data_IF_592388984212
#
_entry.id   IF_592388984212
#
_cell.length_a   1.000
_cell.length_b   1.000
_cell.length_c   1.000
_cell.angle_alpha   90.00
_cell.angle_beta   90.00
_cell.angle_gamma   90.00
#
_symmetry.space_group_name_H-M   'P 1'
#
loop_
_entity.id
_entity.type
_entity.pdbx_description
1 polymer ?
#
# COMPACT_ATOMS: atom_id res chain seq x y z
N UNK A 1 -7.91 -28.39 3.37
CA UNK A 1 -7.61 -26.81 3.85
C UNK A 1 -5.28 -27.21 3.28
N UNK A 2 -4.66 -26.98 2.56
CA UNK A 2 -3.47 -27.06 2.32
C UNK A 2 -3.05 -26.10 3.54
N UNK A 3 -2.22 -27.05 4.06
CA UNK A 3 -1.67 -26.76 5.32
C UNK A 3 -0.53 -26.10 4.76
N UNK A 4 -0.29 -24.94 4.69
CA UNK A 4 1.26 -24.38 3.72
C UNK A 4 2.44 -24.37 4.61
N UNK A 5 3.41 -24.38 4.41
CA UNK A 5 4.35 -24.32 5.36
C UNK A 5 4.48 -22.69 6.33
N UNK A 6 4.35 -23.18 7.88
CA UNK A 6 3.98 -21.53 8.34
C UNK A 6 5.86 -21.35 8.13
N UNK A 7 6.14 -19.49 7.50
CA UNK A 7 6.78 -18.75 8.03
C UNK A 7 7.25 -18.88 9.39
N UNK A 8 9.11 -19.13 10.01
CA UNK A 8 8.61 -18.82 11.58
C UNK A 8 8.62 -17.52 11.90
N UNK A 9 9.50 -16.28 11.18
CA UNK A 9 9.72 -15.02 11.38
C UNK A 9 9.55 -14.33 9.99
N UNK A 10 8.73 -13.01 10.18
CA UNK A 10 8.94 -12.37 9.22
C UNK A 10 9.11 -10.89 9.55
N UNK A 11 9.99 -10.52 8.46
CA UNK A 11 10.29 -8.91 8.82
C UNK A 11 9.50 -8.12 7.74
N UNK A 12 8.24 -7.23 9.07
CA UNK A 12 7.57 -5.85 7.88
C UNK A 12 8.15 -4.68 8.54
N UNK A 13 8.48 -4.13 6.88
CA UNK A 13 8.91 -2.49 6.89
C UNK A 13 7.87 -1.79 6.45
N UNK A 14 8.14 -1.27 7.14
CA UNK A 14 6.71 0.21 6.73
C UNK A 14 6.16 -0.29 7.99
N UNK A 15 6.27 -0.77 9.26
CA UNK A 15 5.10 -1.60 9.75
C UNK A 15 4.01 -0.62 10.57
N UNK A 16 4.32 0.84 11.09
CA UNK A 16 3.80 1.55 11.63
C UNK A 16 2.73 2.16 10.17
N UNK A 17 2.94 1.94 9.17
CA UNK A 17 2.23 2.70 8.06
C UNK A 17 0.44 1.70 8.37
N UNK A 18 0.05 2.49 7.39
CA UNK A 18 -1.25 1.40 7.10
C UNK A 18 -1.70 0.51 7.15
N UNK A 19 -0.92 0.08 6.19
CA UNK A 19 -0.76 -1.14 5.05
C UNK A 19 0.49 -2.15 5.95
N UNK A 20 1.59 -1.76 6.60
CA UNK A 20 2.06 -2.24 7.46
C UNK A 20 1.60 -2.66 8.86
N UNK A 21 0.81 -1.97 9.50
CA UNK A 21 0.74 -2.35 10.82
C UNK A 21 -1.11 -3.42 9.84
N UNK A 22 -1.64 -3.29 9.57
CA UNK A 22 -2.50 -4.32 8.98
C UNK A 22 -1.59 -5.43 8.55
N UNK A 23 -0.95 -5.38 8.09
CA UNK A 23 0.00 -6.83 7.16
C UNK A 23 0.94 -7.44 9.11
N UNK A 24 0.76 -6.85 9.71
CA UNK A 24 1.75 -7.32 11.10
C UNK A 24 0.18 -7.86 11.55
N UNK A 25 -0.51 -7.31 12.14
CA UNK A 25 -1.80 -7.95 12.85
C UNK A 25 -2.28 -9.11 11.55
N UNK A 26 -2.52 -9.24 10.42
CA UNK A 26 -2.66 -10.29 10.11
C UNK A 26 -2.04 -11.51 9.80
N UNK A 27 -0.53 -11.45 9.99
CA UNK A 27 0.61 -12.31 9.65
C UNK A 27 0.39 -12.77 11.69
N UNK A 28 0.47 -11.77 12.63
CA UNK A 28 0.12 -12.45 14.06
C UNK A 28 -0.60 -13.32 14.03
N UNK A 29 -2.03 -12.99 13.86
CA UNK A 29 -3.33 -14.03 13.34
C UNK A 29 -2.89 -15.05 12.54
N UNK A 30 -2.53 -14.94 11.88
CA UNK A 30 -1.93 -16.24 10.93
C UNK A 30 -0.51 -17.29 11.83
N UNK A 31 -0.29 -16.73 12.72
CA UNK A 31 0.74 -17.44 13.32
C UNK A 31 2.41 -17.48 13.19
N UNK A 32 2.58 -16.19 12.74
CA UNK A 32 3.32 -15.78 12.07
C UNK A 32 4.62 -15.21 13.02
N UNK A 33 5.74 -15.46 13.72
CA UNK A 33 6.93 -14.07 14.04
C UNK A 33 6.49 -13.11 13.98
N UNK A 34 6.15 -11.74 14.12
CA UNK A 34 6.40 -11.24 13.40
C UNK A 34 7.65 -10.06 14.05
N UNK A 35 8.54 -9.28 13.05
CA UNK A 35 10.00 -8.32 13.76
C UNK A 35 8.86 -7.30 13.06
N UNK A 36 8.52 -6.29 13.57
CA UNK A 36 8.81 -4.59 13.02
C UNK A 36 9.61 -3.87 12.84
N UNK A 37 9.74 -3.66 11.33
CA UNK A 37 10.97 -2.69 11.80
C UNK A 37 10.29 -1.05 12.07
N UNK A 38 10.78 -0.58 12.68
CA UNK A 38 10.41 0.69 13.41
C UNK A 38 11.57 1.72 13.35
N UNK A 39 11.47 3.06 13.07
CA UNK A 39 12.27 4.32 13.32
C UNK A 39 12.53 4.47 14.42
N UNK A 40 11.74 5.06 15.14
CA UNK A 40 11.12 5.42 16.34
C UNK A 40 9.97 5.00 17.22
N UNK A 41 10.13 5.60 18.53
CA UNK A 41 8.78 4.60 19.16
C UNK A 41 7.73 5.83 19.00
N UNK A 42 6.99 5.08 19.47
CA UNK A 42 5.49 5.71 18.92
C UNK A 42 4.30 4.95 19.67
N UNK A 43 3.19 5.77 19.84
CA UNK A 43 2.05 5.21 20.18
C UNK A 43 1.58 3.53 18.83
N UNK A 44 1.82 4.16 17.64
CA UNK A 44 1.57 2.96 16.82
C UNK A 44 2.36 1.57 17.41
N UNK A 45 3.52 1.80 17.52
CA UNK A 45 4.94 0.97 17.79
C UNK A 45 4.55 0.29 19.30
N UNK A 46 3.87 0.87 20.62
CA UNK A 46 3.21 0.40 21.69
C UNK A 46 1.89 -0.68 21.13
N UNK A 47 1.29 -0.19 19.86
CA UNK A 47 0.25 -1.17 19.50
C UNK A 47 0.50 -1.90 19.04
N UNK A 48 1.95 -2.30 18.15
CA UNK A 48 2.39 -3.44 17.42
C UNK A 48 2.73 -4.31 18.45
N UNK A 49 3.76 -3.85 19.38
CA UNK A 49 4.13 -4.60 20.58
C UNK A 49 2.81 -5.31 21.30
N UNK A 50 1.51 -4.50 21.18
CA UNK A 50 0.00 -5.24 21.97
C UNK A 50 0.06 -6.42 21.48
N UNK A 51 0.37 -6.27 19.69
CA UNK A 51 -0.53 -7.58 18.61
C UNK A 51 0.82 -8.58 18.86
N UNK A 52 1.71 -8.49 19.70
CA UNK A 52 2.70 -9.58 19.76
C UNK A 52 4.00 -9.80 19.08
N UNK A 53 4.27 -8.53 18.40
CA UNK A 53 5.21 -8.09 17.54
C UNK A 53 6.99 -7.85 18.01
N UNK A 54 7.41 -8.29 18.08
CA UNK A 54 9.20 -7.79 18.13
C UNK A 54 9.07 -6.50 17.44
N UNK A 55 9.87 -5.76 17.62
CA UNK A 55 10.22 -4.71 17.29
C UNK A 55 11.83 -4.19 16.76
N UNK A 56 12.26 -4.34 15.54
CA UNK A 56 13.64 -3.94 15.74
C UNK A 56 13.96 -2.38 15.06
N UNK A 57 14.84 -1.47 15.90
CA UNK A 57 14.57 -0.58 15.24
C UNK A 57 16.23 -0.13 13.57
N UNK A 58 15.17 0.67 13.02
CA UNK A 58 16.25 0.87 11.90
C UNK A 58 15.28 1.58 10.76
N UNK A 59 16.03 2.16 9.76
CA UNK A 59 15.53 2.79 8.94
C UNK A 59 16.06 2.75 7.18
N UNK A 60 15.44 2.50 6.16
CA UNK A 60 16.02 2.44 5.07
C UNK A 60 17.00 3.39 4.78
N UNK A 61 16.81 4.43 5.20
CA UNK A 61 18.20 5.48 5.05
C UNK A 61 19.94 5.07 5.20
N UNK A 62 19.38 4.00 6.19
CA UNK A 62 20.43 3.74 6.81
C UNK A 62 20.78 1.70 6.51
N UNK A 63 21.41 1.34 5.68
CA UNK A 63 21.66 0.01 5.52
C UNK A 63 22.73 -0.96 6.25
N UNK A 64 23.22 -0.74 7.16
CA UNK A 64 23.50 -1.08 8.19
C UNK A 64 22.55 -1.84 9.56
N UNK A 65 21.52 -0.97 9.03
CA UNK A 65 20.41 -0.87 10.42
C UNK A 65 19.40 -2.37 9.80
N UNK A 66 18.97 -2.50 8.26
CA UNK A 66 18.82 -3.44 7.62
C UNK A 66 19.19 -4.21 7.30
N UNK A 67 20.37 -4.70 7.32
CA UNK A 67 21.19 -5.67 7.42
C UNK A 67 21.26 -6.64 9.10
N UNK A 68 21.11 -5.34 10.36
CA UNK A 68 20.59 -6.15 11.42
C UNK A 68 19.57 -6.87 11.26
N UNK A 69 18.00 -5.99 10.91
CA UNK A 69 17.15 -6.17 10.92
C UNK A 69 16.70 -7.49 9.87
N UNK A 70 17.44 -8.15 8.93
CA UNK A 70 16.69 -9.48 8.08
C UNK A 70 17.46 -10.36 9.05
N UNK A 71 18.66 -10.39 10.20
CA UNK A 71 19.07 -11.21 10.48
C UNK A 71 18.14 -12.28 11.25
N UNK A 72 18.10 -13.48 11.22
CA UNK A 72 17.23 -14.21 11.65
C UNK A 72 15.67 -14.26 11.19
N UNK A 73 15.44 -13.59 9.99
CA UNK A 73 14.13 -14.19 9.47
C UNK A 73 13.91 -14.73 7.96
N UNK A 74 12.88 -15.40 8.14
CA UNK A 74 12.59 -16.28 6.74
C UNK A 74 12.17 -15.15 5.96
N UNK A 75 11.30 -14.64 6.25
CA UNK A 75 10.57 -13.82 5.02
C UNK A 75 10.70 -12.05 5.32
N UNK A 76 10.51 -11.43 3.71
CA UNK A 76 10.74 -9.72 4.22
C UNK A 76 8.88 -9.63 3.94
N UNK A 77 8.18 -8.93 4.13
CA UNK A 77 7.07 -7.81 3.67
C UNK A 77 7.75 -6.28 3.72
N UNK A 78 7.61 -5.97 2.21
CA UNK A 78 7.83 -4.36 2.32
C UNK A 78 6.82 -3.43 1.99
N UNK A 79 5.26 -2.36 2.93
CA UNK A 79 4.70 -1.80 2.69
C UNK A 79 5.84 -0.41 2.45
N UNK A 80 6.50 0.20 2.81
CA UNK A 80 7.25 1.57 2.77
C UNK A 80 7.00 2.30 1.51
N UNK A 81 7.23 3.97 1.77
CA UNK A 81 7.05 4.65 1.06
C UNK A 81 7.11 5.79 1.18
N UNK A 82 7.71 6.97 1.33
CA UNK A 82 8.37 8.16 1.40
C UNK A 82 6.86 8.98 1.01
N UNK A 83 6.14 8.85 0.23
CA UNK A 83 4.89 9.64 -0.54
C UNK A 83 4.37 10.40 0.90
N UNK A 84 3.72 10.29 1.44
CA UNK A 84 3.09 10.46 3.08
C UNK A 84 3.65 11.15 4.38
N UNK A 85 5.17 11.13 4.05
CA UNK A 85 6.11 10.70 4.89
C UNK A 85 6.73 12.65 5.22
N UNK A 86 6.85 13.12 6.55
CA UNK A 86 7.43 14.39 7.09
C UNK A 86 8.81 14.50 7.82
N UNK A 87 9.21 13.12 8.13
CA UNK A 87 10.39 12.91 8.63
C UNK A 87 11.47 13.33 7.72
N UNK A 88 12.34 13.85 8.64
CA UNK A 88 13.51 14.77 7.73
C UNK A 88 14.57 13.94 6.95
N UNK A 89 14.55 14.15 5.90
CA UNK A 89 15.57 13.71 4.84
C UNK A 89 14.79 12.54 4.37
N UNK A 90 13.54 12.26 4.29
CA UNK A 90 12.89 11.14 3.57
C UNK A 90 12.77 11.71 2.26
N UNK A 91 12.76 10.92 1.33
CA UNK A 91 12.35 11.42 0.34
C UNK A 91 12.19 10.31 -1.02
N UNK A 92 11.40 10.54 -2.04
CA UNK A 92 11.08 9.13 -2.62
C UNK A 92 12.56 8.43 -3.16
N UNK A 93 13.57 9.41 -3.55
CA UNK A 93 15.16 8.99 -3.84
C UNK A 93 15.50 8.12 -2.84
N UNK A 94 15.91 8.74 -1.34
CA UNK A 94 16.39 8.24 -0.32
C UNK A 94 15.11 6.57 0.30
N UNK A 95 14.35 6.87 -0.09
CA UNK A 95 12.89 5.94 0.90
C UNK A 95 12.66 4.91 -0.62
N UNK A 96 12.08 5.49 -1.48
CA UNK A 96 11.85 4.41 -2.23
C UNK A 96 12.48 3.62 -3.66
N UNK A 97 13.25 4.12 -3.67
CA UNK A 97 14.61 3.89 -4.60
C UNK A 97 15.45 3.30 -3.60
N UNK A 98 16.39 3.80 -3.33
CA UNK A 98 18.26 3.73 -2.57
C UNK A 98 17.67 2.34 -1.45
N UNK A 99 16.64 3.00 -0.65
CA UNK A 99 16.40 2.13 0.61
C UNK A 99 15.53 0.75 0.54
N UNK A 100 14.92 0.80 -0.81
CA UNK A 100 14.23 -0.56 -1.13
C UNK A 100 15.42 -1.17 -1.79
N UNK A 101 16.26 -0.58 -2.26
CA UNK A 101 17.32 -1.74 -3.08
C UNK A 101 17.88 -2.14 -2.25
N UNK A 102 19.13 -1.27 -0.83
CA UNK A 102 19.29 -1.76 -0.03
C UNK A 102 18.39 -3.07 1.35
N UNK A 103 17.50 -2.73 1.06
CA UNK A 103 16.73 -3.60 1.84
C UNK A 103 16.76 -4.92 0.78
N UNK A 104 16.61 -4.98 -0.60
CA UNK A 104 16.67 -5.91 -1.03
C UNK A 104 17.48 -6.68 -0.90
N UNK A 105 18.99 -6.54 -1.01
CA UNK A 105 20.23 -6.59 -0.91
C UNK A 105 21.07 -7.22 0.45
N UNK A 106 20.28 -6.84 1.26
CA UNK A 106 20.52 -6.78 2.77
C UNK A 106 19.52 -8.00 2.95
N UNK A 107 18.33 -7.85 2.67
CA UNK A 107 17.46 -9.38 2.65
C UNK A 107 18.40 -10.85 2.08
N UNK A 108 18.62 -10.73 0.56
CA UNK A 108 19.08 -11.62 -0.50
C UNK A 108 20.48 -12.17 0.90
N UNK A 109 21.76 -11.18 1.10
CA UNK A 109 22.98 -11.22 1.70
C UNK A 109 22.57 -12.03 3.36
N UNK A 110 21.39 -11.73 4.06
CA UNK A 110 21.25 -12.12 5.37
C UNK A 110 20.09 -13.86 4.61
N UNK A 111 20.55 -14.32 3.66
CA UNK A 111 19.52 -15.69 3.27
C UNK A 111 18.14 -16.18 3.49
N UNK A 112 17.76 -14.77 3.47
CA UNK A 112 15.90 -14.63 3.41
C UNK A 112 15.46 -15.55 2.45
N UNK A 113 14.81 -16.14 2.76
CA UNK A 113 13.92 -17.23 1.82
C UNK A 113 13.06 -16.42 0.83
N UNK A 114 11.91 -15.74 0.88
CA UNK A 114 10.94 -14.80 0.64
C UNK A 114 10.66 -13.57 0.75
N UNK A 115 10.46 -12.99 -0.72
CA UNK A 115 10.31 -11.11 -0.63
C UNK A 115 9.00 -11.11 -1.02
N UNK A 116 8.05 -10.31 -0.46
CA UNK A 116 6.90 -9.79 -0.56
C UNK A 116 7.49 -8.00 -0.70
N UNK A 117 7.20 -7.71 -1.95
CA UNK A 117 7.11 -6.06 -2.45
C UNK A 117 5.87 -5.94 -2.38
N UNK A 118 5.67 -4.67 -1.69
CA UNK A 118 3.96 -3.95 -2.47
C UNK A 118 4.48 -2.61 -3.22
N UNK A 119 4.54 -2.84 -4.35
CA UNK A 119 4.51 -2.12 -5.28
C UNK A 119 3.10 -0.91 -5.94
N UNK A 120 2.38 -1.25 -7.13
CA UNK A 120 1.59 -0.44 -7.69
C UNK A 120 0.87 -0.67 -8.59
N UNK A 121 0.01 -0.53 -9.61
CA UNK A 121 -0.62 -0.62 -10.20
C UNK A 121 0.13 -0.71 -11.60
N UNK A 122 0.27 -1.90 -12.68
CA UNK A 122 0.97 -1.87 -13.55
C UNK A 122 0.46 -1.31 -14.44
N UNK A 123 -0.74 -0.43 -14.99
CA UNK A 123 -1.19 -0.15 -15.75
C UNK A 123 -1.17 1.51 -15.51
N UNK A 124 -0.14 2.20 -14.14
CA UNK A 124 0.54 3.20 -13.93
C UNK A 124 1.46 3.53 -14.76
N UNK A 125 1.09 4.79 -15.94
CA UNK A 125 2.30 5.26 -16.64
C UNK A 125 3.47 5.73 -16.15
N UNK A 126 4.85 4.90 -16.26
CA UNK A 126 6.13 5.24 -15.83
C UNK A 126 6.65 7.11 -15.85
N UNK A 127 5.43 7.97 -15.53
CA UNK A 127 5.67 9.56 -15.92
C UNK A 127 6.29 10.31 -14.90
N UNK A 128 6.36 10.00 -13.48
CA UNK A 128 7.35 10.72 -12.60
C UNK A 128 8.15 9.83 -11.71
N UNK A 129 8.55 10.34 -11.19
CA UNK A 129 9.92 9.73 -10.22
C UNK A 129 9.37 8.00 -9.64
N UNK A 130 8.47 8.89 -9.00
CA UNK A 130 7.72 7.44 -7.96
C UNK A 130 7.74 6.27 -8.65
N UNK A 131 6.82 6.02 -9.96
CA UNK A 131 6.60 5.16 -10.63
C UNK A 131 8.08 4.29 -11.37
N UNK A 132 8.55 5.89 -11.40
CA UNK A 132 9.26 4.67 -12.34
C UNK A 132 10.68 4.30 -11.16
N UNK A 133 10.74 4.32 -9.87
CA UNK A 133 11.40 3.75 -9.19
C UNK A 133 10.83 2.56 -8.15
N UNK A 134 9.45 2.60 -8.81
CA UNK A 134 8.76 0.98 -7.81
C UNK A 134 9.34 0.13 -8.77
N UNK A 135 8.87 0.46 -10.24
CA UNK A 135 9.47 -0.96 -11.38
C UNK A 135 10.95 -0.78 -11.19
N UNK A 136 11.53 -0.12 -11.09
CA UNK A 136 13.26 -0.51 -10.72
C UNK A 136 13.42 -1.41 -9.51
N UNK A 137 12.73 -1.46 -8.48
CA UNK A 137 12.60 -2.34 -7.38
C UNK A 137 12.04 -3.33 -7.54
N UNK A 138 11.13 -3.05 -7.94
CA UNK A 138 10.55 -4.96 -8.63
C UNK A 138 11.69 -5.53 -9.98
N UNK A 139 12.63 -5.03 -10.41
CA UNK A 139 13.42 -5.67 -11.33
C UNK A 139 14.62 -6.08 -10.17
N UNK A 140 15.00 -5.39 -9.02
CA UNK A 140 15.53 -5.83 -8.28
C UNK A 140 15.56 -6.94 -7.40
N UNK A 141 13.83 -6.77 -6.76
CA UNK A 141 13.18 -7.88 -6.61
C UNK A 141 13.27 -9.25 -7.51
N UNK A 142 13.15 -9.37 -8.90
CA UNK A 142 13.22 -10.33 -9.45
C UNK A 142 14.94 -11.20 -9.75
N UNK A 143 15.42 -10.16 -9.80
CA UNK A 143 17.02 -10.53 -9.38
C UNK A 143 17.43 -10.91 -8.94
N UNK A 144 16.63 -11.11 -7.33
CA UNK A 144 17.63 -11.03 -6.02
C UNK A 144 18.26 -12.53 -5.44
N UNK A 145 17.17 -13.46 -6.70
CA UNK A 145 17.64 -14.97 -5.90
C UNK A 145 16.71 -15.67 -4.87
N UNK A 146 15.87 -14.46 -4.06
CA UNK A 146 14.86 -15.17 -3.41
C UNK A 146 13.54 -15.46 -4.16
N UNK A 147 13.10 -16.49 -3.61
CA UNK A 147 11.57 -16.63 -3.56
C UNK A 147 11.11 -15.31 -3.66
N UNK A 148 10.08 -14.68 -4.77
CA UNK A 148 9.40 -13.49 -4.75
C UNK A 148 8.27 -13.12 -4.75
N UNK A 149 7.36 -12.41 -3.91
CA UNK A 149 5.88 -12.03 -4.95
C UNK A 149 6.06 -10.70 -5.02
N UNK A 150 5.59 -9.90 -6.15
CA UNK A 150 5.53 -8.52 -6.45
C UNK A 150 3.96 -7.91 -6.33
N UNK A 151 3.44 -7.73 -5.32
CA UNK A 151 2.29 -7.09 -5.02
C UNK A 151 1.73 -5.51 -5.70
N UNK A 152 0.79 -5.78 -6.66
CA UNK A 152 0.84 -4.35 -7.74
C UNK A 152 -0.95 -4.07 -7.61
N UNK A 153 -1.15 -3.48 -6.38
CA UNK A 153 -2.45 -2.67 -5.58
C UNK A 153 -2.71 -1.72 -6.85
N UNK A 154 -3.95 -1.67 -6.80
CA UNK A 154 -4.41 -0.29 -7.52
C UNK A 154 -5.26 0.59 -6.70
N UNK A 155 -5.68 1.39 -6.46
CA UNK A 155 -5.97 2.86 -5.26
C UNK A 155 -6.63 2.22 -4.32
N UNK A 156 -6.03 2.42 -3.04
CA UNK A 156 -6.55 2.30 -1.70
C UNK A 156 -7.40 2.85 -1.58
N UNK A 157 -8.91 2.41 -1.08
CA UNK A 157 -10.45 2.86 -0.48
C UNK A 157 -10.00 4.10 0.50
N UNK A 158 -8.91 3.58 1.53
CA UNK A 158 -8.79 4.34 2.67
C UNK A 158 -8.00 5.90 2.31
N UNK A 159 -7.28 5.96 1.22
CA UNK A 159 -6.45 6.78 0.48
C UNK A 159 -7.32 7.37 -0.34
N UNK A 160 -7.74 7.10 -1.33
CA UNK A 160 -8.35 8.08 -2.71
C UNK A 160 -9.67 8.08 -2.29
N UNK A 161 -10.52 7.76 -1.05
CA UNK A 161 -11.89 7.81 -0.76
C UNK A 161 -12.33 7.94 0.97
N UNK A 162 -10.77 8.09 1.19
CA UNK A 162 -11.20 8.86 3.15
C UNK A 162 -10.35 10.29 2.79
N UNK A 163 -9.90 10.53 4.35
CA UNK A 163 -10.06 11.91 4.48
C UNK A 163 -8.83 12.68 3.59
N UNK A 164 -7.68 11.95 3.49
CA UNK A 164 -6.36 12.22 2.27
C UNK A 164 -7.19 12.47 1.29
N UNK A 165 -7.92 12.27 0.43
CA UNK A 165 -8.56 12.12 -0.93
C UNK A 165 -9.56 13.61 -0.57
N UNK A 166 -10.05 13.79 0.40
CA UNK A 166 -10.68 15.50 1.29
C UNK A 166 -12.61 14.52 1.13
N UNK A 167 -12.51 13.03 1.02
CA UNK A 167 -13.97 12.67 1.84
C UNK A 167 -13.67 12.51 2.83
N UNK A 168 -15.33 12.44 3.74
CA UNK A 168 -15.68 12.44 5.43
C UNK A 168 -17.10 12.10 5.15
N UNK A 169 -17.16 10.84 5.13
CA UNK A 169 -18.55 10.42 5.42
C UNK A 169 -19.18 10.79 6.77
N UNK A 170 -18.72 10.86 7.59
CA UNK A 170 -19.47 11.51 8.85
C UNK A 170 -20.19 12.69 8.53
N UNK A 171 -19.56 13.69 7.72
CA UNK A 171 -19.87 14.75 7.78
C UNK A 171 -20.68 15.02 6.43
N UNK A 172 -20.55 14.02 5.79
CA UNK A 172 -21.52 13.45 3.99
C UNK A 172 -20.92 14.90 3.46
N UNK A 173 -19.48 14.79 2.61
CA UNK A 173 -18.69 15.74 1.94
C UNK A 173 -17.54 14.50 1.22
N UNK A 174 -17.55 15.00 -0.32
CA UNK A 174 -16.61 14.28 -0.87
C UNK A 174 -15.83 15.47 -2.01
N UNK A 175 -14.75 15.01 -1.93
CA UNK A 175 -13.73 15.55 -3.12
C UNK A 175 -13.59 15.25 -4.36
N UNK A 176 -14.11 15.48 -5.67
CA UNK A 176 -13.76 14.48 -7.00
C UNK A 176 -12.86 15.37 -7.88
N UNK A 177 -12.36 14.37 -8.27
CA UNK A 177 -10.60 14.86 -9.06
C UNK A 177 -11.68 14.57 -11.01
N UNK A 178 -11.72 15.52 -11.63
CA UNK A 178 -12.13 15.40 -13.00
C UNK A 178 -13.91 15.43 -13.23
N UNK A 179 -13.92 14.52 -14.18
CA UNK A 179 -15.28 14.03 -14.13
C UNK A 179 -15.91 13.19 -13.18
N UNK A 180 -15.14 12.38 -12.73
CA UNK A 180 -15.31 11.43 -12.06
C UNK A 180 -16.12 10.27 -12.28
N UNK A 181 -15.71 9.96 -13.84
CA UNK A 181 -16.32 8.63 -14.51
C UNK A 181 -15.29 7.46 -14.72
N UNK A 182 -13.82 8.18 -14.38
CA UNK A 182 -13.21 6.67 -14.82
C UNK A 182 -13.45 5.86 -13.74
N UNK A 183 -13.50 4.77 -14.49
CA UNK A 183 -13.61 2.96 -13.32
C UNK A 183 -12.28 3.17 -12.29
N UNK A 184 -12.18 2.86 -11.24
CA UNK A 184 -10.90 2.36 -10.33
C UNK A 184 -11.57 0.96 -9.74
N UNK A 185 -10.66 0.41 -9.75
CA UNK A 185 -10.49 -0.84 -8.82
C UNK A 185 -10.05 -0.68 -7.62
N UNK A 186 -10.59 0.29 -6.86
CA UNK A 186 -10.98 0.90 -5.30
C UNK A 186 -10.76 -0.87 -4.49
N UNK A 187 -9.40 -1.10 -4.10
CA UNK A 187 -9.07 -2.28 -2.84
C UNK A 187 -9.22 -1.52 -1.52
N UNK A 188 -9.33 -2.35 -0.37
CA UNK A 188 -9.19 -1.81 1.12
C UNK A 188 -7.68 -2.20 1.34
N UNK A 189 -7.22 -1.35 2.32
CA UNK A 189 -5.82 -1.87 2.36
C UNK A 189 -6.19 -3.40 3.47
N UNK A 190 -7.06 -3.57 4.29
CA UNK A 190 -6.73 -4.74 4.81
C UNK A 190 -6.80 -5.97 3.83
N UNK A 191 -6.98 -6.18 2.62
CA UNK A 191 -7.30 -6.91 1.21
C UNK A 191 -6.25 -7.00 0.71
N UNK A 192 -5.35 -6.20 0.85
CA UNK A 192 -3.69 -5.91 0.21
C UNK A 192 -2.91 -6.48 1.43
N UNK A 193 -3.83 -6.30 2.73
CA UNK A 193 -2.75 -7.01 3.90
C UNK A 193 -2.73 -8.59 4.10
N UNK A 194 -4.08 -8.93 3.87
CA UNK A 194 -4.62 -10.66 4.02
C UNK A 194 -3.95 -11.04 2.59
N UNK A 195 -3.78 -10.22 1.35
CA UNK A 195 -2.77 -10.91 0.54
C UNK A 195 -1.35 -11.43 0.56
N UNK A 196 -0.81 -10.01 1.24
CA UNK A 196 0.57 -9.88 1.64
C UNK A 196 0.73 -10.96 2.62
N UNK A 197 -0.27 -12.18 3.86
CA UNK A 197 0.42 -12.58 4.27
C UNK A 197 0.03 -14.29 3.51
N UNK A 198 -0.88 -14.21 2.80
CA UNK A 198 -1.12 -15.14 1.90
C UNK A 198 0.09 -15.48 1.18
N UNK A 199 0.59 -14.31 0.25
CA UNK A 199 1.77 -14.64 -0.38
C UNK A 199 2.90 -14.96 0.64
N UNK A 200 3.06 -15.01 1.73
CA UNK A 200 4.14 -15.86 2.33
C UNK A 200 4.08 -17.24 2.08
N UNK A 201 3.07 -17.91 2.01
CA UNK A 201 3.11 -19.22 1.70
C UNK A 201 2.35 -19.61 0.38
N UNK A 202 1.37 -18.89 -0.57
CA UNK A 202 0.66 -19.54 -1.21
C UNK A 202 1.09 -19.87 -2.33
N UNK A 203 1.22 -21.18 -3.28
CA UNK A 203 1.85 -21.21 -4.26
C UNK A 203 1.67 -20.53 -5.55
N UNK A 204 0.37 -20.10 -5.82
CA UNK A 204 0.49 -19.31 -6.73
C UNK A 204 1.10 -17.62 -6.47
N UNK A 205 1.49 -17.38 -5.69
CA UNK A 205 2.11 -15.76 -5.40
C UNK A 205 3.59 -16.03 -5.74
N UNK A 206 4.68 -17.09 -5.99
CA UNK A 206 5.84 -17.59 -5.92
C UNK A 206 6.05 -17.20 -7.14
N UNK A 207 7.42 -16.19 -6.93
CA UNK A 207 7.66 -15.90 -8.44
C UNK A 207 6.92 -15.37 -9.05
N UNK A 208 5.91 -13.89 -8.50
CA UNK A 208 4.70 -13.36 -9.28
C UNK A 208 4.89 -12.21 -9.57
N UNK A 209 4.01 -11.51 -10.30
CA UNK A 209 3.27 -10.38 -10.24
C UNK A 209 1.93 -10.25 -9.83
N UNK A 210 1.35 -10.02 -8.62
CA UNK A 210 0.20 -10.13 -8.33
C UNK A 210 -0.56 -8.76 -8.28
N UNK A 211 -1.44 -8.70 -9.32
CA UNK A 211 -1.74 -7.19 -9.91
C UNK A 211 -3.07 -7.14 -8.74
N UNK A 212 -3.36 -6.23 -8.14
CA UNK A 212 -4.61 -6.29 -6.99
C UNK A 212 -5.65 -5.48 -7.07
N UNK A 213 -6.51 -5.77 -7.34
CA UNK A 213 -7.96 -4.58 -7.29
C UNK A 213 -9.38 -4.90 -6.29
N UNK A 214 -9.80 -3.87 -6.07
CA UNK A 214 -11.16 -4.16 -5.51
C UNK A 214 -11.69 -5.10 -5.95
N UNK A 215 -13.08 -5.61 -5.59
CA UNK A 215 -14.33 -6.66 -6.00
C UNK A 215 -15.53 -5.82 -7.62
N UNK A 216 -15.14 -4.55 -7.08
CA UNK A 216 -16.13 -3.89 -7.85
C UNK A 216 -15.22 -2.29 -8.65
N UNK A 217 -14.97 -2.68 -10.07
CA UNK A 217 -14.77 -1.17 -10.89
C UNK A 217 -15.77 -0.41 -10.50
N UNK A 218 -15.42 0.51 -9.68
CA UNK A 218 -16.44 1.80 -9.85
C UNK A 218 -15.69 2.99 -10.25
N UNK A 219 -16.58 3.77 -10.92
CA UNK A 219 -16.05 5.40 -10.51
C UNK A 219 -16.22 6.29 -9.42
N UNK A 220 -15.63 7.16 -8.98
CA UNK A 220 -15.51 8.35 -8.11
C UNK A 220 -17.35 8.47 -8.07
N UNK A 221 -17.96 8.72 -9.60
CA UNK A 221 -19.48 8.58 -8.68
C UNK A 221 -20.27 7.98 -8.42
N UNK A 222 -19.65 6.54 -8.71
CA UNK A 222 -20.34 5.07 -8.04
C UNK A 222 -20.43 5.10 -6.74
N UNK A 223 -18.52 5.59 -6.34
CA UNK A 223 -18.19 5.14 -5.23
C UNK A 223 -19.00 6.59 -3.92
N UNK A 224 -19.28 7.65 -4.50
CA UNK A 224 -20.50 8.73 -4.43
C UNK A 224 -21.48 8.05 -3.63
N UNK A 225 -22.67 7.88 -5.22
CA UNK A 225 -23.74 7.01 -5.07
C UNK A 225 -23.86 5.69 -3.79
N UNK A 226 -22.80 4.94 -3.88
CA UNK A 226 -23.03 3.99 -2.64
C UNK A 226 -22.58 4.57 -1.58
N UNK A 227 -21.88 5.72 -1.13
CA UNK A 227 -21.60 6.15 0.22
C UNK A 227 -22.54 7.21 0.70
N UNK A 228 -23.75 7.82 -0.22
CA UNK A 228 -24.84 8.49 0.00
C UNK A 228 -25.87 7.32 0.58
N UNK A 229 -26.05 6.36 -0.41
CA UNK A 229 -27.22 5.14 0.05
C UNK A 229 -26.74 4.91 1.65
N UNK A 230 -25.49 3.93 1.75
CA UNK A 230 -25.34 3.26 3.11
C UNK A 230 -25.14 4.76 4.47
N UNK A 231 -24.78 5.81 3.97
CA UNK A 231 -24.81 7.12 4.96
C UNK A 231 -26.43 7.61 5.27
N UNK A 232 -27.56 7.26 4.19
CA UNK A 232 -28.56 8.22 3.92
C UNK A 232 -29.25 9.31 4.14
N UNK A 233 -27.87 10.16 3.65
CA UNK A 233 -27.49 11.41 3.44
C UNK A 233 -26.84 12.06 2.12
N UNK A 234 -27.04 12.98 1.52
CA UNK A 234 -26.72 13.59 0.31
C UNK A 234 -25.17 14.37 0.83
N UNK A 235 -23.86 14.18 -0.07
CA UNK A 235 -22.95 14.90 -0.08
C UNK A 235 -22.65 15.67 -0.46
N UNK A 236 -21.66 16.97 0.04
CA UNK A 236 -21.56 17.85 -0.53
C UNK A 236 -20.31 17.65 -1.45
N UNK A 237 -20.34 18.02 -2.63
CA UNK A 237 -18.70 17.50 -3.44
C UNK A 237 -18.45 18.47 -3.87
N UNK A 238 -16.99 18.95 -3.40
CA UNK A 238 -15.95 19.79 -4.43
C UNK A 238 -15.70 18.79 -5.89
N UNK A 239 -15.40 19.87 -6.62
CA UNK A 239 -14.62 19.41 -7.59
C UNK A 239 -13.33 19.86 -7.98
N UNK A 240 -12.49 19.25 -8.02
CA UNK A 240 -10.90 19.84 -8.88
C UNK A 240 -10.63 19.52 -10.14
N UNK A 241 -10.47 20.16 -10.92
CA UNK A 241 -10.56 20.53 -12.43
C UNK A 241 -9.25 19.69 -12.88
N UNK A 242 -8.82 19.02 -13.80
CA UNK A 242 -7.45 18.29 -14.02
C UNK A 242 -6.65 18.95 -14.20
N UNK A 243 -6.91 19.96 -15.03
CA UNK A 243 -6.14 20.96 -15.45
C UNK A 243 -5.60 21.49 -14.52
N UNK A 244 -6.11 22.48 -13.00
CA UNK A 244 -5.56 22.85 -11.87
C UNK A 244 -4.53 21.80 -11.20
N UNK A 245 -4.78 20.63 -11.24
CA UNK A 245 -3.96 19.58 -11.01
C UNK A 245 -2.64 19.31 -11.50
N UNK A 246 -2.88 19.50 -12.97
CA UNK A 246 -1.61 19.60 -14.14
C UNK A 246 -0.57 20.92 -13.62
N UNK A 247 -1.09 22.60 -13.73
CA UNK A 247 -0.55 23.34 -13.60
C UNK A 247 0.50 23.26 -12.08
N UNK A 248 -0.55 22.77 -10.94
CA UNK A 248 0.07 22.66 -9.75
C UNK A 248 1.26 21.80 -9.78
N UNK A 249 1.16 20.94 -10.46
CA UNK A 249 2.11 19.85 -10.98
C UNK A 249 3.16 20.63 -11.31
N UNK A 250 3.06 21.23 -12.34
CA UNK A 250 3.99 21.85 -13.25
C UNK A 250 4.87 22.81 -12.54
N UNK A 251 4.17 23.64 -11.29
CA UNK A 251 4.66 24.82 -10.62
C UNK A 251 5.12 23.99 -9.37
N UNK A 252 4.61 22.68 -8.91
CA UNK A 252 5.91 22.28 -7.54
C UNK A 252 6.49 21.30 -8.04
N UNK A 253 6.04 20.55 -8.52
CA UNK A 253 6.88 18.94 -8.87
C UNK A 253 8.43 19.25 -9.01
N UNK A 254 9.03 20.47 -9.33
CA UNK A 254 10.22 20.24 -9.86
C UNK A 254 10.39 20.33 -8.14
N UNK A 255 10.34 20.87 -7.37
CA UNK A 255 10.69 21.20 -5.51
C UNK A 255 10.14 20.35 -4.46
N UNK A 256 8.88 19.66 -4.56
CA UNK A 256 8.71 18.38 -4.28
C UNK A 256 8.41 17.22 -4.57
N UNK A 257 9.09 16.19 -4.81
CA UNK A 257 8.85 15.13 -5.36
C UNK A 257 7.63 14.81 -5.25
N UNK A 258 7.61 14.26 -3.69
CA UNK A 258 5.92 12.97 -3.24
C UNK A 258 4.96 14.10 -3.65
N UNK A 259 4.77 15.88 -3.65
CA UNK A 259 3.85 16.40 -4.34
C UNK A 259 3.40 15.88 -5.96
N UNK A 260 4.60 16.20 -6.75
CA UNK A 260 4.77 15.48 -7.78
C UNK A 260 4.16 14.54 -8.03
N UNK A 261 4.44 13.06 -7.26
CA UNK A 261 4.37 11.96 -7.21
C UNK A 261 2.88 11.93 -7.15
N UNK A 262 1.94 12.29 -6.23
CA UNK A 262 0.82 12.31 -5.52
C UNK A 262 -0.18 12.53 -6.76
N UNK A 263 0.37 14.25 -6.90
CA UNK A 263 -0.78 14.89 -8.38
C UNK A 263 -0.37 13.82 -9.23
N UNK A 264 0.64 13.36 -9.73
CA UNK A 264 0.68 12.08 -11.09
C UNK A 264 -0.22 11.35 -10.90
N UNK A 265 -0.76 10.53 -9.81
CA UNK A 265 -0.98 9.27 -9.94
C UNK A 265 -3.12 10.46 -9.80
N UNK A 266 -3.15 10.93 -9.14
CA UNK A 266 -4.31 11.77 -8.89
C UNK A 266 -5.24 11.75 -10.15
N UNK A 267 -3.96 12.60 -11.27
CA UNK A 267 -4.17 12.93 -12.53
C UNK A 267 -4.15 11.46 -13.63
N UNK A 268 -3.32 10.63 -13.28
CA UNK A 268 -3.42 9.25 -13.97
C UNK A 268 -4.36 8.23 -13.92
N UNK A 269 -5.57 8.09 -12.30
CA UNK A 269 -6.24 7.95 -12.34
C UNK A 269 -7.54 8.70 -12.95
N UNK A 270 -7.74 9.99 -12.60
CA UNK A 270 -8.64 10.92 -13.38
C UNK A 270 -8.76 10.86 -14.47
N UNK A 271 -7.49 10.17 -15.67
CA UNK A 271 -7.88 10.58 -17.32
C UNK A 271 -7.55 9.31 -17.40
N UNK A 272 -7.08 8.33 -16.73
CA UNK A 272 -6.44 7.10 -16.95
C UNK A 272 -8.13 6.31 -17.85
N UNK A 273 -7.05 5.01 -18.63
CA UNK A 273 -8.45 4.19 -19.09
C UNK A 273 -8.54 3.47 -17.95
N UNK A 274 -9.58 3.06 -16.88
CA UNK A 274 -9.61 2.10 -15.71
C UNK A 274 -9.11 0.92 -16.21
N UNK A 275 -8.62 0.23 -15.24
CA UNK A 275 -7.47 -1.32 -15.21
C UNK A 275 -9.23 -1.77 -14.96
N UNK A 276 -9.20 -3.06 -15.51
CA UNK A 276 -10.34 -4.25 -14.98
C UNK A 276 -9.31 -5.32 -14.50
N UNK A 277 -8.62 -5.30 -13.65
CA UNK A 277 -7.96 -6.18 -13.23
C UNK A 277 -9.09 -7.35 -12.90
N UNK A 278 -7.95 -8.76 -12.92
CA UNK A 278 -9.11 -9.92 -12.47
C UNK A 278 -8.55 -9.81 -11.12
N UNK A 279 -10.26 -10.24 -10.51
CA UNK A 279 -10.14 -10.54 -9.25
C UNK A 279 -9.40 -11.64 -8.38
N UNK A 280 -8.32 -11.53 -7.72
CA UNK A 280 -7.38 -12.87 -7.46
C UNK A 280 -8.08 -13.58 -6.01
N UNK A 281 -9.07 -12.54 -5.61
CA UNK A 281 -9.77 -13.04 -4.22
C UNK A 281 -9.97 -14.77 -3.78
N UNK A 282 -10.66 -15.35 -4.96
CA UNK A 282 -10.93 -16.63 -4.61
C UNK A 282 -9.51 -17.70 -5.22
N UNK A 283 -8.66 -17.14 -5.86
CA UNK A 283 -7.08 -17.60 -5.91
C UNK A 283 -6.59 -18.19 -4.51
N UNK A 284 -6.71 -16.50 -3.52
CA UNK A 284 -6.16 -16.50 -2.73
C UNK A 284 -6.65 -16.56 -1.36
N UNK A 285 -7.80 -17.16 -1.75
CA UNK A 285 -9.39 -17.64 -0.32
C UNK A 285 -9.38 -16.37 0.44
N UNK A 286 -9.06 -15.18 0.16
CA UNK A 286 -9.05 -13.25 0.66
C UNK A 286 -10.63 -13.22 0.23
N UNK A 287 -11.41 -13.13 1.58
CA UNK A 287 -12.48 -12.39 1.55
C UNK A 287 -12.79 -11.02 0.98
N UNK A 288 -13.06 -10.17 -0.23
CA UNK A 288 -13.15 -9.05 -0.68
C UNK A 288 -14.01 -8.32 0.26
N UNK A 289 -13.77 -7.08 0.72
CA UNK A 289 -14.19 -5.74 1.07
C UNK A 289 -14.90 -5.12 0.30
N UNK A 290 -16.35 -5.43 0.03
CA UNK A 290 -17.26 -4.14 -0.72
C UNK A 290 -16.95 -2.72 -0.24
N UNK A 291 -17.26 -1.66 -1.61
CA UNK A 291 -16.77 -0.41 -1.21
C UNK A 291 -17.98 0.34 0.18
N UNK A 292 -19.62 -0.28 -0.14
CA UNK A 292 -20.36 -0.45 0.75
C UNK A 292 -20.04 -0.49 2.65
N UNK A 293 -19.11 -2.39 2.40
CA UNK A 293 -18.76 -2.47 3.69
C UNK A 293 -17.33 -1.60 4.28
N UNK A 294 -16.77 -1.06 3.37
CA UNK A 294 -15.53 0.01 3.83
C UNK A 294 -16.23 0.97 4.38
N UNK A 295 -16.98 1.71 3.40
CA UNK A 295 -17.95 2.85 4.46
C UNK A 295 -18.30 3.12 6.10
N UNK A 296 -19.40 1.83 5.90
CA UNK A 296 -19.51 1.49 6.96
C UNK A 296 -18.78 1.13 8.16
N UNK A 297 -17.52 0.58 7.80
CA UNK A 297 -16.63 0.41 8.44
C UNK A 297 -15.89 1.78 9.26
N UNK A 298 -15.93 2.41 8.19
CA UNK A 298 -15.16 3.86 8.24
C UNK A 298 -16.04 4.72 9.19
N UNK A 299 -17.42 5.14 9.24
CA UNK A 299 -18.56 5.58 9.98
C UNK A 299 -18.43 5.11 11.56
N UNK A 300 -18.26 3.19 11.75
CA UNK A 300 -17.83 2.95 12.37
C UNK A 300 -16.62 3.18 13.64
N UNK A 301 -15.76 3.60 12.94
CA UNK A 301 -14.20 4.27 13.92
C UNK A 301 -14.54 5.70 13.69
N UNK A 302 -14.52 6.03 15.56
CA UNK A 302 -14.61 7.44 15.81
C UNK A 302 -13.34 8.46 15.20
N UNK A 303 -14.05 9.59 14.70
CA UNK A 303 -13.45 10.34 13.68
C UNK A 303 -11.97 10.72 15.03
N UNK A 304 -10.55 10.94 14.35
CA UNK A 304 -9.76 11.32 15.04
C UNK A 304 -9.65 12.83 15.40
#
# INVERSE_FOLDING_TARGET
MAQFAIVSKVLVVGATGLLGSAVCAHARAAGHDVRALIRTESTRTAELRRLGCDTAVGDLKHPASLAAACRDVEAVVTTANAMTSRASGDSIVAVDRRGSLDLVDAAAAAGVSRFVYTSLDPAMPANNAFVRYKREVEQAVRASGMTWTVLQPTAFMEINTGAPAGWDFSRARARLVGAGRTPVGYIAIADVARFAVAALAHPAALNRDVPLAGPEPLSPLEALRIAERVTGRRFTVQRAPVAVLRVARAVVGPFNSPLDALLGLLISQATGRGATPVPLYDVFEVRPTTFAEYVRQALARPSP
#
